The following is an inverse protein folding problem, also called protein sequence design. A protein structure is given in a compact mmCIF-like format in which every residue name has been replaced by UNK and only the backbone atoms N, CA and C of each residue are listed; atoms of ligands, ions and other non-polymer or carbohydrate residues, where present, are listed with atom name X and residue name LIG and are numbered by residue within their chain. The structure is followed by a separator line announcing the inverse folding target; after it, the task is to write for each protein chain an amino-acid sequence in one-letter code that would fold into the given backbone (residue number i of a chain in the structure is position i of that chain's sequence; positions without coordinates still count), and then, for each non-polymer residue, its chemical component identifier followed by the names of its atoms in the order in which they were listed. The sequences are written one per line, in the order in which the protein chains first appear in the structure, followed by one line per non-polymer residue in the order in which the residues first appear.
data_IF_014821850557
#
_entry.id   IF_014821850557
#
_cell.length_a   1.000
_cell.length_b   1.000
_cell.length_c   1.000
_cell.angle_alpha   90.00
_cell.angle_beta   90.00
_cell.angle_gamma   90.00
#
_symmetry.space_group_name_H-M   'P 1'
#
loop_
_entity.id
_entity.type
_entity.pdbx_description
1 polymer ?
#
# COMPACT_ATOMS: atom_id res chain seq x y z
N UNK A 1 -12.45 -10.90 -41.61
CA UNK A 1 -12.04 -9.87 -40.31
C UNK A 1 -11.57 -10.43 -39.68
N UNK A 2 -10.05 -10.24 -39.26
CA UNK A 2 -9.54 -10.95 -38.31
C UNK A 2 -9.72 -10.14 -37.19
N UNK A 3 -10.75 -10.27 -35.97
CA UNK A 3 -10.97 -9.75 -34.92
C UNK A 3 -9.09 -9.48 -34.06
N UNK A 4 -9.09 -8.08 -34.27
CA UNK A 4 -8.05 -7.77 -33.36
C UNK A 4 -8.16 -8.54 -32.05
N UNK A 5 -7.09 -8.96 -30.88
CA UNK A 5 -8.36 -9.22 -29.60
C UNK A 5 -7.77 -8.54 -28.79
N UNK A 6 -8.54 -7.94 -27.87
CA UNK A 6 -8.60 -6.75 -26.57
C UNK A 6 -7.01 -7.74 -25.93
N UNK A 7 -6.35 -8.51 -25.80
CA UNK A 7 -5.00 -8.42 -25.49
C UNK A 7 -3.98 -7.92 -26.32
N UNK A 8 -3.89 -8.05 -28.25
CA UNK A 8 -3.58 -7.30 -28.94
C UNK A 8 -3.56 -5.67 -29.11
N UNK A 9 -4.62 -5.13 -28.31
CA UNK A 9 -5.17 -3.30 -28.40
C UNK A 9 -4.08 -3.51 -27.44
N UNK A 10 -4.55 -4.03 -25.99
CA UNK A 10 -3.78 -3.57 -25.03
C UNK A 10 -2.12 -3.32 -25.20
N UNK A 11 -1.35 -4.27 -25.82
CA UNK A 11 -0.09 -4.43 -26.30
C UNK A 11 0.24 -3.53 -27.62
N UNK A 12 -0.48 -2.92 -28.25
CA UNK A 12 0.05 -2.39 -29.54
C UNK A 12 -0.64 -0.77 -29.33
N UNK A 13 -1.25 -0.17 -28.34
CA UNK A 13 -1.60 1.30 -28.20
C UNK A 13 0.13 2.09 -28.81
N UNK A 14 0.40 1.58 -30.23
CA UNK A 14 1.50 2.62 -30.25
C UNK A 14 1.29 3.11 -31.96
N UNK A 15 0.63 4.14 -32.00
CA UNK A 15 0.26 4.87 -32.94
C UNK A 15 -1.22 4.67 -33.45
N UNK A 16 -1.93 5.66 -33.18
CA UNK A 16 -2.74 6.70 -33.75
C UNK A 16 -3.23 7.99 -32.79
N UNK A 17 -2.68 8.86 -33.47
CA UNK A 17 -3.61 10.45 -32.70
C UNK A 17 -5.18 10.37 -33.75
N UNK A 18 -5.90 9.65 -32.80
CA UNK A 18 -7.89 9.88 -33.61
C UNK A 18 -8.79 9.88 -31.92
N UNK A 19 -8.74 11.37 -31.79
CA UNK A 19 -9.41 11.39 -30.80
C UNK A 19 -11.44 10.13 -30.56
N UNK A 20 -10.37 8.79 -30.15
CA UNK A 20 -11.84 8.54 -29.31
C UNK A 20 -12.05 9.03 -28.04
N UNK A 21 -13.01 9.71 -28.07
CA UNK A 21 -13.71 10.01 -27.04
C UNK A 21 -13.65 8.66 -26.14
N UNK A 22 -12.75 8.11 -25.03
CA UNK A 22 -13.20 7.32 -23.90
C UNK A 22 -14.43 8.23 -23.21
N UNK A 23 -15.60 8.04 -23.26
CA UNK A 23 -16.67 8.32 -23.18
C UNK A 23 -16.12 7.27 -21.64
N UNK A 24 -16.08 8.01 -20.03
CA UNK A 24 -16.12 7.14 -19.00
C UNK A 24 -16.99 6.14 -19.44
N UNK A 25 -16.97 5.16 -18.85
CA UNK A 25 -18.50 3.71 -18.59
C UNK A 25 -19.35 4.75 -17.71
N UNK A 26 -20.49 5.56 -18.05
CA UNK A 26 -21.45 5.23 -17.15
C UNK A 26 -21.81 4.30 -16.43
N UNK A 27 -21.85 4.07 -14.82
CA UNK A 27 -21.84 3.33 -14.24
C UNK A 27 -22.99 2.32 -15.02
N UNK A 28 -22.76 1.01 -14.97
CA UNK A 28 -23.22 -0.05 -15.85
C UNK A 28 -24.25 -0.11 -14.81
N UNK A 29 -26.20 0.90 -15.19
CA UNK A 29 -27.16 0.97 -14.68
C UNK A 29 -27.73 -0.55 -13.91
N UNK A 30 -26.89 -0.52 -13.44
CA UNK A 30 -27.45 -1.48 -12.13
C UNK A 30 -28.87 -0.98 -11.55
N UNK A 31 -30.29 -2.04 -11.26
CA UNK A 31 -31.27 -0.81 -11.24
C UNK A 31 -31.41 -0.48 -9.76
N UNK A 32 -30.00 -0.51 -9.08
CA UNK A 32 -30.22 -0.51 -7.21
C UNK A 32 -29.04 0.94 -7.40
N UNK A 33 -28.36 1.26 -8.21
CA UNK A 33 -27.04 2.15 -8.07
C UNK A 33 -26.22 1.47 -7.31
N UNK A 34 -25.82 -0.29 -7.32
CA UNK A 34 -24.70 -0.82 -6.92
C UNK A 34 -23.39 -1.21 -8.01
N UNK A 35 -22.89 -0.73 -7.47
CA UNK A 35 -21.24 -1.49 -8.47
C UNK A 35 -20.70 -3.06 -9.08
N UNK A 36 -20.67 -3.20 -9.62
CA UNK A 36 -20.34 -4.57 -10.09
C UNK A 36 -18.75 -4.55 -9.72
N UNK A 37 -18.30 -5.51 -8.85
CA UNK A 37 -17.14 -5.34 -8.24
C UNK A 37 -15.81 -6.69 -8.27
N UNK A 38 -14.74 -6.56 -9.04
CA UNK A 38 -13.79 -8.07 -9.18
C UNK A 38 -13.02 -7.61 -8.15
N UNK A 39 -12.65 -8.93 -7.64
CA UNK A 39 -11.44 -9.54 -6.57
C UNK A 39 -10.76 -9.55 -7.44
N UNK A 40 -9.00 -9.22 -7.09
CA UNK A 40 -7.99 -10.05 -7.61
C UNK A 40 -7.02 -9.95 -6.25
N UNK A 41 -7.20 -11.46 -5.94
CA UNK A 41 -6.34 -11.92 -5.10
C UNK A 41 -7.68 -11.69 -3.55
N UNK A 42 -7.74 -13.10 -3.57
CA UNK A 42 -8.92 -13.24 -2.37
C UNK A 42 -8.95 -14.13 -1.32
N UNK A 43 -7.74 -14.18 -1.16
CA UNK A 43 -7.16 -14.86 0.80
C UNK A 43 -6.42 -13.88 1.07
N UNK A 44 -6.43 -14.11 2.55
CA UNK A 44 -5.21 -13.32 3.13
C UNK A 44 -5.98 -11.71 3.00
N UNK A 45 -5.47 -10.57 3.16
CA UNK A 45 -5.56 -9.40 2.94
C UNK A 45 -6.93 -9.03 1.97
N UNK A 46 -6.97 -9.85 1.08
CA UNK A 46 -8.59 -9.99 0.25
C UNK A 46 -9.34 -10.66 1.34
N UNK A 47 -9.34 -11.22 1.94
CA UNK A 47 -10.42 -11.67 2.89
C UNK A 47 -10.73 -10.53 3.59
N UNK A 48 -9.99 -9.78 4.54
CA UNK A 48 -10.40 -8.93 4.80
C UNK A 48 -10.66 -7.45 4.35
N UNK A 49 -10.69 -7.38 2.71
CA UNK A 49 -11.37 -6.42 2.12
C UNK A 49 -12.85 -7.11 1.91
N UNK A 50 -12.34 -8.03 1.14
CA UNK A 50 -14.06 -8.30 0.76
C UNK A 50 -14.84 -8.86 2.21
N UNK A 51 -14.70 -9.33 2.66
CA UNK A 51 -15.67 -9.16 4.21
C UNK A 51 -16.56 -8.29 4.25
N UNK A 52 -16.17 -7.20 4.64
CA UNK A 52 -17.22 -5.62 4.11
C UNK A 52 -18.19 -6.02 2.98
N UNK A 53 -18.27 -6.50 1.91
CA UNK A 53 -19.29 -7.05 1.33
C UNK A 53 -20.53 -8.24 1.71
N UNK A 54 -19.99 -8.66 2.63
CA UNK A 54 -21.25 -9.67 3.09
C UNK A 54 -20.90 -9.96 4.47
N UNK A 55 -21.88 -10.70 5.15
CA UNK A 55 -21.74 -11.27 6.73
C UNK A 55 -21.36 -13.05 6.34
N UNK A 56 -21.38 -13.35 5.18
CA UNK A 56 -20.30 -14.42 5.55
C UNK A 56 -19.35 -15.14 6.58
N UNK A 57 -19.61 -15.54 7.42
CA UNK A 57 -18.68 -16.14 7.94
C UNK A 57 -18.37 -15.49 9.51
N UNK A 58 -19.44 -14.26 9.75
CA UNK A 58 -19.77 -13.63 10.80
C UNK A 58 -20.32 -14.25 11.93
N UNK A 59 -19.85 -14.33 12.90
CA UNK A 59 -20.30 -14.95 14.01
C UNK A 59 -21.09 -13.63 14.97
N UNK A 60 -22.33 -14.14 15.86
CA UNK A 60 -22.94 -13.17 16.30
C UNK A 60 -21.77 -12.05 17.61
N UNK A 61 -20.65 -12.25 17.59
CA UNK A 61 -19.70 -11.61 18.45
C UNK A 61 -18.90 -10.41 17.41
N UNK A 62 -18.91 -11.15 16.42
CA UNK A 62 -18.43 -10.37 15.13
C UNK A 62 -19.60 -9.10 14.75
N UNK A 63 -20.36 -9.60 14.51
CA UNK A 63 -22.03 -8.57 13.94
C UNK A 63 -21.95 -7.51 15.53
N UNK A 64 -22.30 -7.89 16.83
CA UNK A 64 -22.02 -7.13 17.73
C UNK A 64 -20.64 -5.73 17.44
N UNK A 65 -19.58 -6.56 18.11
CA UNK A 65 -17.81 -5.77 17.81
C UNK A 65 -18.54 -4.62 16.43
N UNK A 66 -18.83 -5.09 14.78
CA UNK A 66 -19.09 -4.19 13.67
C UNK A 66 -20.24 -3.11 14.34
N UNK A 67 -21.06 -3.64 15.36
CA UNK A 67 -22.18 -2.66 14.95
C UNK A 67 -21.38 -1.55 16.08
N UNK A 68 -20.37 -2.19 17.28
CA UNK A 68 -20.11 -1.31 18.51
C UNK A 68 -19.49 0.09 17.86
N UNK A 69 -18.12 -0.85 16.53
CA UNK A 69 -17.65 0.04 15.94
C UNK A 69 -18.08 0.83 14.71
N UNK A 70 -19.74 0.99 14.89
CA UNK A 70 -20.15 1.42 13.68
C UNK A 70 -19.62 0.68 12.01
N UNK A 71 -19.24 -0.35 11.59
CA UNK A 71 -18.96 -1.42 10.79
C UNK A 71 -20.33 -1.59 9.96
N UNK A 72 -20.09 -1.12 9.03
CA UNK A 72 -21.38 -1.51 7.56
C UNK A 72 -20.64 -2.07 6.58
N UNK A 73 -22.02 -2.87 6.30
CA UNK A 73 -21.71 -4.10 5.32
C UNK A 73 -22.12 -3.44 4.71
N UNK A 74 -21.55 -3.29 3.39
CA UNK A 74 -21.69 -3.04 1.82
C UNK A 74 -22.51 -4.07 0.87
N UNK A 75 -23.36 -3.29 0.30
CA UNK A 75 -24.24 -4.23 -0.53
C UNK A 75 -23.61 -4.12 -1.90
N UNK A 76 -22.60 -4.05 -2.60
CA UNK A 76 -22.03 -3.61 -3.78
C UNK A 76 -22.15 -5.11 -4.53
N UNK A 77 -22.37 -5.38 -6.02
CA UNK A 77 -22.03 -6.79 -6.18
C UNK A 77 -20.68 -7.67 -6.48
N UNK A 78 -20.37 -8.30 -5.93
CA UNK A 78 -19.16 -9.15 -6.14
C UNK A 78 -19.73 -10.29 -7.51
N UNK A 79 -19.14 -9.63 -8.83
CA UNK A 79 -19.33 -10.22 -10.00
C UNK A 79 -18.44 -11.36 -10.49
N UNK A 80 -16.85 -11.27 -9.51
CA UNK A 80 -15.89 -12.12 -10.42
C UNK A 80 -14.48 -12.19 -9.23
N UNK A 81 -14.25 -13.18 -9.59
CA UNK A 81 -13.44 -13.47 -7.87
C UNK A 81 -11.87 -14.35 -8.90
N UNK A 82 -10.65 -13.89 -8.98
CA UNK A 82 -9.45 -14.13 -9.51
C UNK A 82 -8.78 -14.42 -8.26
N UNK A 83 -8.01 -15.32 -8.58
CA UNK A 83 -7.27 -15.77 -7.63
C UNK A 83 -6.09 -17.30 -7.99
N UNK A 84 -4.64 -17.46 -8.12
CA UNK A 84 -3.79 -17.88 -8.19
C UNK A 84 -3.74 -19.45 -7.43
N UNK A 85 -4.60 -19.25 -6.71
CA UNK A 85 -4.32 -20.24 -5.59
C UNK A 85 -6.08 -20.48 -4.40
N UNK A 86 -6.28 -21.68 -5.32
CA UNK A 86 -7.78 -22.20 -4.87
C UNK A 86 -7.84 -22.44 -3.65
N UNK A 87 -6.72 -22.73 -2.27
CA UNK A 87 -7.52 -22.93 -1.23
C UNK A 87 -7.56 -21.80 -0.57
N UNK A 88 -6.26 -21.06 -1.10
CA UNK A 88 -6.51 -19.37 -0.74
C UNK A 88 -7.55 -18.64 -0.66
N UNK A 89 -8.43 -18.58 -2.29
CA UNK A 89 -9.72 -18.46 -2.70
C UNK A 89 -11.16 -19.27 -2.50
N UNK A 90 -10.69 -20.35 -1.37
CA UNK A 90 -11.77 -21.01 -1.09
C UNK A 90 -13.24 -20.51 -0.34
N UNK A 91 -12.23 -19.60 0.89
CA UNK A 91 -13.70 -18.88 1.22
C UNK A 91 -14.17 -18.07 0.93
N UNK A 92 -14.05 -17.23 -0.33
CA UNK A 92 -14.47 -16.06 -1.00
C UNK A 92 -15.69 -16.79 -1.64
N UNK A 93 -14.84 -18.25 -2.84
CA UNK A 93 -15.96 -18.82 -3.17
C UNK A 93 -17.44 -19.44 -2.66
N UNK A 94 -17.62 -19.75 -1.46
CA UNK A 94 -18.20 -20.03 -0.90
C UNK A 94 -19.05 -18.97 -0.54
N UNK A 95 -18.48 -17.50 0.21
CA UNK A 95 -19.12 -16.36 0.52
C UNK A 95 -20.12 -15.73 -1.26
N UNK A 96 -19.27 -15.76 -2.09
CA UNK A 96 -19.72 -15.07 -3.81
C UNK A 96 -20.13 -16.38 -4.91
N UNK A 97 -21.18 -17.22 -4.25
CA UNK A 97 -21.22 -18.42 -5.51
C UNK A 97 -21.60 -18.33 -6.43
N UNK A 98 -22.08 -17.04 -6.94
CA UNK A 98 -22.63 -16.60 -8.07
C UNK A 98 -21.46 -15.73 -8.62
N UNK A 99 -20.48 -15.37 -7.95
CA UNK A 99 -19.20 -14.37 -8.65
C UNK A 99 -18.54 -15.83 -9.84
N UNK A 100 -17.78 -14.91 -10.77
CA UNK A 100 -17.39 -16.11 -11.72
C UNK A 100 -16.07 -16.13 -11.60
N UNK A 101 -15.24 -17.44 -11.36
CA UNK A 101 -13.77 -17.59 -11.26
C UNK A 101 -12.98 -17.63 -12.38
N UNK A 102 -11.84 -17.25 -11.93
CA UNK A 102 -10.45 -17.00 -12.76
C UNK A 102 -9.38 -17.31 -11.74
N UNK A 103 -8.12 -18.15 -12.73
CA UNK A 103 -6.57 -17.72 -12.13
C UNK A 103 -6.08 -16.30 -12.58
N UNK A 104 -6.08 -16.00 -14.36
CA UNK A 104 -5.56 -15.25 -14.65
C UNK A 104 -6.84 -13.84 -14.71
N UNK A 105 -6.14 -12.72 -14.37
CA UNK A 105 -6.76 -11.47 -14.34
C UNK A 105 -7.44 -10.71 -16.09
N UNK A 106 -6.13 -10.84 -17.13
CA UNK A 106 -6.16 -11.12 -18.20
C UNK A 106 -7.46 -11.65 -18.66
N UNK A 107 -8.01 -12.83 -18.16
CA UNK A 107 -9.03 -13.70 -18.99
C UNK A 107 -10.19 -13.46 -18.67
N UNK A 108 -10.23 -12.87 -16.95
CA UNK A 108 -11.59 -12.28 -16.15
C UNK A 108 -11.42 -11.09 -16.94
N UNK A 109 -10.68 -10.22 -17.37
CA UNK A 109 -11.19 -8.15 -18.18
C UNK A 109 -11.70 -9.28 -19.57
N UNK A 110 -10.92 -10.26 -20.29
CA UNK A 110 -11.30 -10.40 -21.95
C UNK A 110 -12.84 -10.94 -22.01
N UNK A 111 -13.48 -11.75 -20.75
CA UNK A 111 -14.92 -11.94 -20.68
C UNK A 111 -15.54 -10.89 -19.84
N UNK A 112 -14.99 -10.23 -19.17
CA UNK A 112 -15.95 -9.59 -18.18
C UNK A 112 -15.98 -8.24 -18.07
N UNK A 113 -14.82 -7.46 -19.38
CA UNK A 113 -14.59 -5.94 -18.74
C UNK A 113 -15.74 -5.12 -18.98
N UNK A 114 -16.77 -5.20 -19.73
CA UNK A 114 -18.00 -4.59 -19.61
C UNK A 114 -19.17 -4.27 -18.43
N UNK A 115 -18.94 -5.86 -17.91
CA UNK A 115 -19.71 -5.93 -16.16
C UNK A 115 -18.93 -6.02 -14.88
N UNK A 116 -17.95 -5.22 -15.43
CA UNK A 116 -16.81 -4.59 -14.05
C UNK A 116 -17.12 -3.51 -14.26
N UNK A 117 -17.47 -2.37 -12.92
CA UNK A 117 -17.55 -1.27 -13.18
C UNK A 117 -16.12 -0.68 -12.14
N UNK A 118 -15.40 -1.79 -11.01
CA UNK A 118 -14.58 -1.46 -10.34
C UNK A 118 -13.88 -3.00 -9.94
N UNK A 119 -12.50 -2.69 -9.13
CA UNK A 119 -11.80 -3.55 -9.15
C UNK A 119 -10.81 -3.71 -7.70
N UNK A 120 -10.63 -4.35 -6.64
CA UNK A 120 -10.08 -4.70 -5.60
C UNK A 120 -8.95 -5.47 -5.58
N UNK A 121 -7.49 -5.22 -5.52
CA UNK A 121 -6.61 -6.05 -5.73
C UNK A 121 -5.75 -5.82 -4.26
N UNK A 122 -5.11 -7.12 -4.09
CA UNK A 122 -5.31 -7.44 -2.89
C UNK A 122 -3.94 -8.86 -3.02
N UNK A 123 -3.28 -8.57 -4.25
CA UNK A 123 -2.26 -9.43 -4.31
C UNK A 123 -1.04 -9.32 -3.55
N UNK A 124 0.29 -10.22 -3.98
CA UNK A 124 1.86 -9.50 -3.47
C UNK A 124 2.20 -8.62 -4.49
N UNK A 125 2.71 -7.42 -3.86
CA UNK A 125 3.29 -6.52 -3.69
C UNK A 125 3.84 -6.51 -5.27
N UNK A 126 4.53 -7.13 -5.79
CA UNK A 126 5.28 -7.51 -7.38
C UNK A 126 4.28 -7.56 -8.11
N UNK A 127 2.81 -7.95 -8.20
CA UNK A 127 1.85 -7.82 -9.35
C UNK A 127 0.77 -6.90 -9.11
N UNK A 128 0.99 -5.76 -8.16
CA UNK A 128 0.07 -4.42 -7.95
C UNK A 128 -0.03 -4.32 -9.47
N UNK A 129 0.81 -3.80 -9.93
CA UNK A 129 1.11 -2.70 -10.99
C UNK A 129 0.73 -2.96 -12.23
N UNK A 130 0.86 -4.55 -12.91
CA UNK A 130 0.08 -4.81 -13.69
C UNK A 130 -1.28 -5.00 -13.63
N UNK A 131 -2.07 -5.61 -12.47
CA UNK A 131 -3.61 -6.04 -12.48
C UNK A 131 -4.21 -4.66 -12.52
N UNK A 132 -3.51 -2.99 -11.67
CA UNK A 132 -4.15 -2.00 -11.67
C UNK A 132 -4.36 -1.86 -12.87
N UNK A 133 -2.58 -1.56 -13.74
CA UNK A 133 -2.73 -1.01 -15.09
C UNK A 133 -3.71 -1.60 -16.32
N UNK A 134 -4.08 -2.98 -16.16
CA UNK A 134 -4.95 -3.34 -17.04
C UNK A 134 -5.88 -2.82 -16.74
N UNK A 135 -6.90 -2.91 -15.55
CA UNK A 135 -7.69 -2.34 -14.49
C UNK A 135 -8.45 -1.36 -15.22
N UNK A 136 -7.63 0.18 -15.11
CA UNK A 136 -7.21 1.42 -15.02
C UNK A 136 -7.39 1.85 -16.85
N UNK A 137 -6.46 1.05 -17.56
CA UNK A 137 -6.73 0.85 -19.08
C UNK A 137 -8.27 0.54 -19.69
N UNK A 138 -9.28 -0.12 -18.73
CA UNK A 138 -10.24 -0.62 -19.13
C UNK A 138 -11.29 0.11 -18.73
N UNK A 139 -10.52 1.49 -17.99
CA UNK A 139 -11.58 2.11 -17.34
C UNK A 139 -12.29 2.21 -16.37
N UNK A 140 -11.77 1.15 -15.13
CA UNK A 140 -12.00 0.39 -14.05
C UNK A 140 -11.83 1.13 -13.11
N UNK A 141 -12.18 1.69 -11.80
CA UNK A 141 -11.93 2.19 -10.34
C UNK A 141 -11.45 1.24 -10.02
N UNK A 142 -10.08 1.72 -8.86
CA UNK A 142 -9.25 0.36 -8.69
C UNK A 142 -9.10 0.65 -7.08
N UNK A 143 -9.30 0.01 -5.85
CA UNK A 143 -8.76 -0.14 -4.54
C UNK A 143 -7.50 -1.24 -4.93
N UNK A 144 -6.22 -0.56 -4.09
CA UNK A 144 -4.97 -1.54 -4.37
C UNK A 144 -4.36 -1.55 -3.35
N UNK A 145 -3.95 -2.44 -2.68
CA UNK A 145 -3.31 -2.53 -1.19
C UNK A 145 -2.17 -2.33 -1.38
N UNK A 146 -1.45 -1.85 0.15
CA UNK A 146 -0.19 -1.55 -0.26
C UNK A 146 1.07 -2.15 0.17
N UNK A 147 2.10 -1.91 -0.44
CA UNK A 147 2.54 -0.84 -0.63
C UNK A 147 1.74 -0.50 -2.33
N UNK A 148 1.51 0.34 -2.71
CA UNK A 148 1.16 0.68 -3.63
C UNK A 148 1.09 -0.06 -5.46
N UNK A 149 2.88 -0.28 -5.33
CA UNK A 149 3.82 -0.47 -6.65
C UNK A 149 5.23 -1.13 -5.96
N UNK A 150 5.50 -2.01 -6.83
CA UNK A 150 6.94 -2.44 -6.25
C UNK A 150 8.15 -1.32 -6.43
N UNK A 151 7.90 -0.63 -7.83
CA UNK A 151 9.38 0.54 -7.98
C UNK A 151 8.58 1.69 -7.96
N UNK A 152 9.48 2.53 -8.10
CA UNK A 152 9.36 3.95 -8.42
C UNK A 152 8.53 4.39 -9.64
N UNK A 153 9.12 3.94 -10.95
CA UNK A 153 8.55 3.99 -12.34
C UNK A 153 7.35 3.53 -11.85
N UNK A 154 6.87 2.77 -11.85
CA UNK A 154 5.40 1.80 -11.50
C UNK A 154 4.74 3.50 -10.95
N UNK A 155 5.07 3.28 -9.65
CA UNK A 155 4.18 4.09 -8.72
C UNK A 155 3.95 5.63 -9.47
N UNK A 156 4.75 6.40 -10.41
CA UNK A 156 4.87 7.35 -11.00
C UNK A 156 3.73 6.76 -12.10
N UNK A 157 3.67 6.05 -13.00
CA UNK A 157 2.89 5.30 -13.77
C UNK A 157 1.23 4.94 -13.65
N UNK A 158 1.25 4.72 -12.16
CA UNK A 158 -0.06 4.55 -11.87
C UNK A 158 -0.70 5.75 -11.47
N UNK A 159 0.21 6.45 -10.83
CA UNK A 159 -0.39 8.02 -10.95
C UNK A 159 -0.98 8.98 -12.11
N UNK A 160 0.18 8.57 -13.16
CA UNK A 160 -0.17 9.27 -14.31
C UNK A 160 -1.65 8.50 -15.16
N UNK A 161 -1.44 7.46 -15.35
CA UNK A 161 -2.73 6.55 -15.61
C UNK A 161 -3.84 7.01 -14.31
N UNK A 162 -4.16 6.95 -13.49
CA UNK A 162 -5.69 7.39 -12.91
C UNK A 162 -5.87 8.87 -13.18
N UNK A 163 -5.33 9.81 -13.55
CA UNK A 163 -5.43 10.65 -14.05
C UNK A 163 -5.61 10.91 -15.73
N UNK A 164 -5.24 10.23 -16.59
CA UNK A 164 -5.28 9.99 -17.90
C UNK A 164 -6.51 9.54 -18.21
N UNK A 165 -7.08 8.17 -17.00
CA UNK A 165 -8.13 7.31 -17.61
C UNK A 165 -9.07 8.31 -16.54
N UNK A 166 -9.34 9.17 -15.86
CA UNK A 166 -9.92 9.38 -14.81
C UNK A 166 -10.77 8.65 -13.66
N UNK A 167 -9.55 7.70 -13.39
CA UNK A 167 -10.04 6.57 -12.36
C UNK A 167 -10.04 7.17 -10.84
N UNK A 168 -11.38 6.66 -10.15
CA UNK A 168 -11.20 6.90 -9.13
C UNK A 168 -10.62 5.66 -8.30
N UNK A 169 -9.09 6.50 -7.46
CA UNK A 169 -8.18 5.14 -7.21
C UNK A 169 -8.18 5.35 -5.32
N UNK A 170 -7.65 4.38 -5.01
CA UNK A 170 -7.45 4.31 -3.61
C UNK A 170 -6.40 3.08 -3.29
N UNK A 171 -5.41 3.31 -2.18
CA UNK A 171 -4.63 2.91 -1.58
C UNK A 171 -4.60 2.19 -0.47
N UNK A 172 -5.04 1.01 -0.44
CA UNK A 172 -4.99 0.36 1.04
C UNK A 172 -4.44 0.61 2.20
N UNK A 173 -4.10 1.50 2.53
CA UNK A 173 -3.50 1.76 3.96
C UNK A 173 -4.32 2.73 4.73
N UNK A 174 -5.01 1.41 5.88
CA UNK A 174 -6.37 1.89 6.56
C UNK A 174 -6.31 2.94 7.70
N UNK A 175 -4.68 3.22 7.77
CA UNK A 175 -4.79 4.44 8.82
C UNK A 175 -5.11 5.75 8.41
N UNK A 176 -5.38 6.08 7.10
CA UNK A 176 -5.38 7.29 6.50
C UNK A 176 -7.23 7.64 6.49
N UNK A 177 -8.14 6.25 7.07
CA UNK A 177 -9.19 6.97 7.47
C UNK A 177 -9.44 7.53 8.54
N UNK A 178 -8.54 7.16 9.79
CA UNK A 178 -8.62 7.16 10.88
C UNK A 178 -8.89 8.86 11.27
N UNK A 179 -9.56 9.04 12.48
CA UNK A 179 -9.94 10.01 12.91
C UNK A 179 -8.81 10.29 13.73
N UNK A 180 -7.52 9.81 13.80
CA UNK A 180 -6.30 9.85 14.55
C UNK A 180 -5.38 10.88 13.98
N UNK A 181 -5.27 10.10 12.02
CA UNK A 181 -4.81 11.12 11.26
C UNK A 181 -4.91 12.28 11.48
N UNK A 182 -6.17 12.98 10.69
CA UNK A 182 -6.59 14.05 10.83
C UNK A 182 -6.66 14.90 12.68
N UNK A 183 -6.49 14.45 13.52
CA UNK A 183 -6.20 14.73 14.87
C UNK A 183 -4.43 15.74 14.70
N UNK A 184 -3.71 14.82 14.23
CA UNK A 184 -1.98 14.55 13.82
C UNK A 184 -2.33 16.11 13.17
N UNK A 185 -2.97 16.07 12.26
CA UNK A 185 -2.65 17.14 11.14
C UNK A 185 -2.69 18.26 11.70
N UNK A 186 -4.24 18.23 12.06
CA UNK A 186 -5.36 19.82 12.81
C UNK A 186 -4.08 20.15 14.21
N UNK A 187 -3.65 19.14 14.90
CA UNK A 187 -2.79 19.94 16.20
C UNK A 187 -1.30 20.26 15.74
N UNK A 188 -0.86 20.00 14.56
CA UNK A 188 0.41 20.42 14.18
C UNK A 188 0.16 21.83 13.16
N UNK A 189 -0.84 21.89 12.39
CA UNK A 189 -1.56 23.30 12.16
C UNK A 189 -1.97 24.32 12.87
N UNK A 190 -2.13 23.94 13.90
CA UNK A 190 -2.22 24.41 15.32
C UNK A 190 -1.21 24.87 15.61
N UNK A 191 -0.56 24.49 15.61
CA UNK A 191 1.01 24.99 16.29
C UNK A 191 1.21 24.67 17.42
N UNK A 192 0.64 23.14 18.14
CA UNK A 192 0.85 22.72 19.11
C UNK A 192 1.88 22.27 19.05
N UNK A 193 2.21 20.84 18.15
CA UNK A 193 3.58 20.92 18.29
C UNK A 193 5.11 21.78 18.17
N UNK A 194 4.48 22.42 17.60
CA UNK A 194 5.80 23.63 16.81
C UNK A 194 6.56 23.22 15.96
N UNK A 195 7.87 23.93 15.10
CA UNK A 195 8.55 23.11 14.18
C UNK A 195 8.78 21.72 14.43
N UNK A 196 8.47 20.59 13.29
CA UNK A 196 9.01 19.37 13.62
C UNK A 196 9.88 19.27 12.70
N UNK A 197 11.16 18.39 13.44
CA UNK A 197 12.74 18.51 12.79
C UNK A 197 12.90 16.74 13.27
N UNK A 198 12.40 16.32 13.83
CA UNK A 198 12.47 15.08 14.02
C UNK A 198 11.30 14.06 14.54
N UNK A 199 11.21 12.87 13.33
CA UNK A 199 10.48 11.81 13.54
C UNK A 199 11.19 10.59 13.58
N UNK A 200 10.52 9.62 14.50
CA UNK A 200 10.98 8.32 14.43
C UNK A 200 9.51 7.96 14.61
N UNK A 201 9.45 6.61 13.76
CA UNK A 201 8.97 5.17 13.81
C UNK A 201 9.26 3.90 13.33
N UNK A 202 8.84 3.14 14.34
CA UNK A 202 9.27 1.84 14.31
C UNK A 202 8.25 0.25 13.98
N UNK A 203 8.56 -0.51 14.00
CA UNK A 203 7.88 -2.16 13.66
C UNK A 203 9.13 -3.22 14.09
N UNK A 204 8.66 -3.84 15.27
CA UNK A 204 9.11 -4.94 15.47
C UNK A 204 8.95 -5.52 16.78
N UNK A 205 9.45 -6.89 17.08
CA UNK A 205 10.61 -7.78 16.76
C UNK A 205 9.75 -8.69 15.57
N UNK A 206 10.72 -9.04 14.22
CA UNK A 206 9.81 -10.03 13.56
C UNK A 206 10.61 -10.81 13.89
N UNK A 207 9.64 -12.22 13.43
CA UNK A 207 9.32 -13.75 13.57
C UNK A 207 9.65 -14.61 12.48
N UNK A 208 10.86 -14.62 11.85
CA UNK A 208 11.86 -15.33 10.98
C UNK A 208 11.62 -17.34 10.90
N UNK A 209 10.48 -17.38 12.13
CA UNK A 209 10.09 -18.95 12.19
C UNK A 209 9.26 -19.48 10.48
N UNK A 210 9.93 -20.93 9.92
CA UNK A 210 9.13 -21.74 9.19
C UNK A 210 7.49 -21.59 9.44
N UNK A 211 6.68 -21.22 8.52
CA UNK A 211 5.45 -20.43 8.39
C UNK A 211 4.78 -19.10 8.65
N UNK A 212 5.72 -18.47 9.29
CA UNK A 212 5.44 -17.07 9.72
C UNK A 212 5.27 -16.33 8.45
N UNK A 213 5.43 -14.98 9.02
CA UNK A 213 5.07 -13.69 7.74
C UNK A 213 6.03 -13.88 6.99
N UNK A 214 7.47 -13.57 8.20
CA UNK A 214 8.85 -13.22 7.29
C UNK A 214 9.88 -14.48 7.49
N UNK A 215 8.98 -15.82 6.91
CA UNK A 215 10.09 -17.21 6.81
C UNK A 215 11.70 -16.87 6.03
N UNK A 216 12.24 -16.91 7.05
CA UNK A 216 13.85 -16.62 5.81
C UNK A 216 14.18 -18.68 5.86
N UNK A 217 14.66 -18.32 4.92
CA UNK A 217 15.45 -19.74 3.95
C UNK A 217 16.52 -20.44 4.56
N UNK A 218 16.71 -21.35 4.24
CA UNK A 218 18.23 -21.87 4.92
C UNK A 218 19.41 -21.51 3.80
N UNK A 219 18.86 -20.94 2.79
CA UNK A 219 19.71 -20.88 1.45
C UNK A 219 19.09 -20.05 0.61
N UNK A 220 20.08 -19.13 -0.07
CA UNK A 220 19.36 -18.16 -1.23
C UNK A 220 20.31 -18.47 -2.95
N UNK A 221 19.39 -18.47 -3.65
CA UNK A 221 18.32 -18.40 -3.91
C UNK A 221 17.71 -19.91 -2.98
N UNK A 222 16.12 -19.87 -1.89
CA UNK A 222 15.80 -21.10 -1.92
C UNK A 222 15.97 -22.79 -2.46
N UNK A 223 15.88 -23.55 -2.34
CA UNK A 223 15.92 -25.18 -3.11
C UNK A 223 14.88 -25.28 -3.69
N UNK A 224 14.94 -25.73 -4.85
CA UNK A 224 13.21 -26.51 -5.69
C UNK A 224 13.15 -26.66 -4.97
N UNK A 225 11.37 -27.06 -5.04
CA UNK A 225 10.28 -27.95 -4.27
C UNK A 225 9.22 -27.86 -5.19
N UNK A 226 8.60 -28.60 -5.21
CA UNK A 226 6.99 -29.34 -6.24
C UNK A 226 6.44 -28.47 -5.97
N UNK A 227 5.46 -27.69 -7.08
CA UNK A 227 4.44 -26.60 -6.96
C UNK A 227 3.92 -27.04 -6.15
N UNK A 228 2.53 -26.51 -5.51
CA UNK A 228 1.45 -27.18 -4.91
C UNK A 228 0.42 -27.50 -5.57
N UNK A 229 -0.42 -28.66 -6.15
CA UNK A 229 -1.51 -28.61 -6.94
C UNK A 229 -2.41 -27.41 -7.22
N UNK A 230 -2.74 -26.66 -6.04
CA UNK A 230 -3.92 -25.40 -6.15
C UNK A 230 -3.58 -24.42 -6.65
N UNK A 231 -2.02 -24.32 -6.50
CA UNK A 231 -1.23 -23.25 -6.85
C UNK A 231 -0.89 -23.38 -8.80
N UNK A 232 -1.07 -21.84 -9.46
CA UNK A 232 -0.75 -21.22 -10.85
C UNK A 232 0.54 -20.73 -10.44
N UNK A 233 1.80 -21.55 -10.13
CA UNK A 233 3.00 -20.92 -9.99
C UNK A 233 3.17 -19.92 -11.09
N UNK A 234 3.44 -20.11 -12.17
CA UNK A 234 3.64 -19.44 -13.36
C UNK A 234 2.68 -18.24 -13.23
N UNK A 235 1.37 -17.66 -13.23
CA UNK A 235 0.61 -16.78 -12.80
C UNK A 235 0.97 -16.11 -11.74
N UNK A 236 1.37 -16.50 -10.32
CA UNK A 236 1.94 -16.25 -9.56
C UNK A 236 3.22 -15.55 -9.56
N UNK A 237 4.35 -15.66 -10.02
CA UNK A 237 5.16 -15.08 -10.51
C UNK A 237 5.22 -13.76 -11.05
N UNK A 238 3.71 -13.97 -11.86
CA UNK A 238 3.60 -12.54 -12.82
C UNK A 238 4.77 -12.05 -13.37
N UNK A 239 5.18 -10.71 -13.11
CA UNK A 239 5.64 -10.11 -14.10
C UNK A 239 7.52 -10.00 -13.55
N UNK A 240 7.94 -11.04 -12.16
CA UNK A 240 8.66 -11.45 -11.45
C UNK A 240 9.71 -12.57 -12.65
N UNK A 241 11.01 -12.45 -12.42
CA UNK A 241 12.25 -13.47 -13.37
C UNK A 241 11.34 -14.80 -12.71
N UNK A 242 11.39 -15.76 -13.70
CA UNK A 242 10.99 -17.22 -13.86
C UNK A 242 12.11 -17.62 -12.70
N UNK A 243 11.99 -18.62 -11.74
CA UNK A 243 12.63 -19.42 -10.69
C UNK A 243 11.21 -20.38 -10.83
N UNK A 244 11.99 -21.89 -9.74
CA UNK A 244 11.39 -22.62 -9.20
C UNK A 244 10.74 -21.82 -7.95
N UNK A 245 9.70 -23.18 -7.46
CA UNK A 245 9.17 -22.55 -6.39
C UNK A 245 9.30 -23.01 -5.35
N UNK A 246 9.35 -22.63 -4.48
CA UNK A 246 9.47 -22.97 -2.67
C UNK A 246 8.86 -22.47 -2.00
N UNK A 247 8.42 -23.18 -0.75
CA UNK A 247 7.15 -23.01 -0.01
C UNK A 247 7.69 -21.59 0.98
N UNK A 248 8.80 -20.99 0.56
CA UNK A 248 9.20 -19.75 1.53
C UNK A 248 9.26 -18.75 0.73
N UNK A 249 8.38 -18.69 -0.68
CA UNK A 249 8.38 -17.84 -1.12
C UNK A 249 6.67 -17.44 -0.89
N UNK A 250 5.58 -18.17 -1.39
CA UNK A 250 4.22 -18.31 -1.01
C UNK A 250 3.41 -19.14 -0.34
N UNK A 251 2.76 -19.17 0.67
CA UNK A 251 1.41 -17.78 0.31
C UNK A 251 1.77 -16.69 1.07
N UNK A 252 2.92 -16.61 2.23
CA UNK A 252 2.76 -15.28 2.94
C UNK A 252 4.53 -14.64 2.95
N UNK A 253 5.43 -15.53 2.83
CA UNK A 253 6.83 -15.06 3.00
C UNK A 253 7.41 -14.24 1.88
N UNK A 254 7.01 -14.13 1.09
CA UNK A 254 7.17 -13.72 -0.21
C UNK A 254 7.88 -12.06 -0.05
N UNK A 255 7.13 -11.61 1.66
CA UNK A 255 7.49 -10.41 1.40
C UNK A 255 8.68 -9.68 2.34
N UNK A 256 9.37 -10.46 2.40
CA UNK A 256 10.54 -10.96 2.83
C UNK A 256 11.84 -10.76 1.72
N UNK A 257 11.25 -11.16 0.28
CA UNK A 257 12.51 -11.25 -0.85
C UNK A 257 11.64 -9.86 -1.66
N UNK A 258 13.25 -9.27 -1.86
CA UNK A 258 12.78 -7.98 -2.94
C UNK A 258 12.41 -7.59 -3.84
N UNK A 259 11.91 -9.24 -4.35
CA UNK A 259 12.07 -9.87 -6.00
C UNK A 259 10.60 -9.57 -6.29
N UNK A 260 9.71 -9.70 -4.47
CA UNK A 260 8.71 -9.97 -4.47
C UNK A 260 7.46 -9.22 -3.74
N UNK A 261 8.60 -8.24 -2.50
CA UNK A 261 7.78 -7.63 -2.19
C UNK A 261 9.10 -6.32 -1.39
N UNK A 262 8.40 -5.49 -0.63
CA UNK A 262 9.10 -4.35 -0.26
C UNK A 262 9.92 -4.33 1.21
N UNK A 263 9.41 -5.58 1.89
CA UNK A 263 10.04 -5.68 3.13
C UNK A 263 9.02 -5.10 4.08
N UNK A 264 9.29 -4.97 5.34
CA UNK A 264 8.69 -4.39 6.27
C UNK A 264 8.33 -2.95 6.48
N UNK A 265 9.78 -2.36 4.99
CA UNK A 265 9.73 -1.10 5.29
C UNK A 265 8.40 -0.90 4.13
N UNK A 266 8.14 -1.26 2.96
CA UNK A 266 7.27 -1.23 1.96
C UNK A 266 5.68 -1.76 2.76
N UNK A 267 5.53 -3.03 3.79
CA UNK A 267 4.47 -3.17 4.34
C UNK A 267 3.86 -2.78 5.75
N UNK A 268 4.51 -2.01 6.18
CA UNK A 268 4.13 -1.02 7.58
C UNK A 268 4.36 0.52 7.36
N UNK A 269 5.64 1.01 6.42
CA UNK A 269 5.38 2.53 6.80
C UNK A 269 4.83 3.02 6.08
N UNK A 270 3.73 2.68 5.40
CA UNK A 270 2.86 3.05 4.36
C UNK A 270 1.46 3.37 5.28
N UNK A 271 1.47 2.56 6.30
CA UNK A 271 0.65 3.16 7.79
C UNK A 271 1.20 3.77 8.58
N UNK A 272 2.24 3.78 9.55
CA UNK A 272 2.93 4.50 10.55
C UNK A 272 3.67 5.89 9.64
N UNK A 273 3.92 5.72 8.93
CA UNK A 273 4.41 7.34 7.93
C UNK A 273 3.63 8.35 7.40
N UNK A 274 2.11 7.78 7.41
CA UNK A 274 1.50 8.33 6.52
C UNK A 274 1.03 9.53 7.32
N UNK A 275 0.83 9.31 8.91
CA UNK A 275 0.91 10.67 9.52
C UNK A 275 1.99 11.88 9.65
N UNK A 276 3.29 11.60 9.71
CA UNK A 276 4.25 12.44 9.36
C UNK A 276 3.87 13.02 7.97
N UNK A 277 3.93 12.15 6.86
CA UNK A 277 4.23 12.01 5.79
C UNK A 277 3.39 13.76 5.20
N UNK A 278 1.43 13.05 5.72
CA UNK A 278 0.05 14.16 5.49
C UNK A 278 0.72 15.06 6.05
N UNK A 279 1.10 15.27 7.36
CA UNK A 279 0.63 16.26 8.40
C UNK A 279 1.68 17.59 8.35
N UNK A 280 2.85 16.98 8.00
CA UNK A 280 4.25 18.44 7.58
C UNK A 280 4.10 18.21 6.04
N UNK A 281 3.57 18.29 5.44
CA UNK A 281 3.39 17.83 3.68
C UNK A 281 5.08 17.65 3.16
N UNK A 282 5.89 16.47 4.21
CA UNK A 282 7.02 16.24 3.44
C UNK A 282 7.09 15.75 2.02
N UNK A 283 6.82 15.57 1.17
CA UNK A 283 7.25 15.15 -0.49
C UNK A 283 8.45 14.29 -0.32
N UNK A 284 8.87 14.35 -1.62
CA UNK A 284 10.25 13.34 -1.59
C UNK A 284 10.90 13.52 -0.93
N UNK A 285 12.28 12.79 -0.09
CA UNK A 285 13.21 12.99 0.53
C UNK A 285 14.51 13.71 -0.58
N UNK A 286 15.10 14.25 0.05
CA UNK A 286 16.85 14.78 -0.72
C UNK A 286 17.61 13.11 -1.17
N UNK A 287 17.55 12.79 0.07
CA UNK A 287 18.55 11.43 0.64
C UNK A 287 17.93 10.41 1.39
N UNK A 288 17.77 8.68 1.21
CA UNK A 288 17.92 7.99 2.24
C UNK A 288 18.86 7.35 2.56
N UNK A 289 19.42 6.75 3.82
CA UNK A 289 20.14 6.13 4.24
C UNK A 289 19.83 5.05 4.93
N UNK A 290 20.50 3.97 4.62
CA UNK A 290 19.90 2.36 4.88
C UNK A 290 20.89 1.88 5.89
N UNK A 291 20.88 1.56 7.40
CA UNK A 291 21.98 1.21 8.36
C UNK A 291 21.48 0.13 8.54
N UNK A 292 22.14 -1.10 8.20
CA UNK A 292 21.76 -2.29 8.07
C UNK A 292 23.02 -3.20 8.75
N UNK A 293 23.20 -3.50 10.04
CA UNK A 293 24.35 -4.65 10.76
C UNK A 293 25.08 -5.44 9.49
N UNK A 294 24.24 -6.32 9.22
CA UNK A 294 24.34 -7.56 9.00
C UNK A 294 23.36 -7.63 7.31
N UNK A 295 23.90 -6.81 6.31
CA UNK A 295 23.07 -6.76 5.38
C UNK A 295 23.47 -8.73 4.36
N UNK A 296 22.30 -8.99 3.96
CA UNK A 296 22.55 -10.19 3.20
C UNK A 296 23.02 -10.05 1.63
N UNK A 297 24.03 -10.90 1.37
CA UNK A 297 25.03 -10.57 0.64
C UNK A 297 24.82 -10.42 -1.03
N UNK A 298 24.29 -10.69 -1.08
CA UNK A 298 22.73 -11.08 -2.68
C UNK A 298 22.37 -9.68 -2.89
N UNK A 299 22.16 -9.09 -1.21
CA UNK A 299 20.98 -8.20 -1.16
C UNK A 299 19.17 -8.62 -2.19
N UNK A 300 18.58 -10.02 -2.05
CA UNK A 300 17.70 -10.57 -1.95
C UNK A 300 16.94 -10.89 -1.18
N UNK A 301 17.00 -10.31 -0.07
CA UNK A 301 16.06 -10.42 1.62
C UNK A 301 16.44 -9.72 2.22
N UNK A 302 15.54 -9.26 3.20
CA UNK A 302 14.94 -8.29 4.38
C UNK A 302 16.30 -8.67 5.33
N UNK A 303 16.91 -7.41 5.68
CA UNK A 303 17.88 -7.82 7.11
C UNK A 303 17.11 -8.16 8.07
N UNK A 304 18.02 -8.77 8.76
CA UNK A 304 17.65 -9.00 10.58
C UNK A 304 17.36 -8.10 11.16
N UNK A 305 17.67 -6.52 10.89
CA UNK A 305 17.48 -5.48 11.54
C UNK A 305 18.17 -4.18 10.80
N UNK A 306 17.29 -3.42 11.16
CA UNK A 306 17.81 -1.54 10.10
C UNK A 306 17.57 -0.76 10.71
N UNK A 307 18.19 0.58 10.25
CA UNK A 307 17.79 1.73 10.33
C UNK A 307 17.38 2.57 9.13
N UNK A 308 16.09 2.97 8.68
CA UNK A 308 16.77 4.03 7.39
C UNK A 308 16.01 5.28 7.93
N UNK A 309 16.98 6.28 7.31
CA UNK A 309 17.23 7.57 7.68
C UNK A 309 17.00 8.56 6.11
N UNK A 310 15.41 9.09 6.25
CA UNK A 310 15.26 10.06 5.25
C UNK A 310 15.23 11.55 5.53
N UNK A 311 15.89 12.05 4.83
CA UNK A 311 16.25 13.61 4.69
C UNK A 311 15.59 14.01 4.19
N UNK A 312 14.68 15.42 4.70
CA UNK A 312 13.87 16.06 3.86
C UNK A 312 13.72 17.99 3.88
N UNK A 313 14.37 18.59 3.13
CA UNK A 313 14.51 19.76 2.84
C UNK A 313 13.24 21.28 3.47
N UNK A 314 13.88 21.81 3.66
CA UNK A 314 13.15 22.66 3.62
C UNK A 314 11.62 22.93 3.14
N UNK A 315 10.54 22.98 3.30
CA UNK A 315 9.03 23.26 2.78
C UNK A 315 8.58 24.63 3.38
N UNK A 316 8.90 25.71 1.99
CA UNK A 316 7.75 27.32 3.03
C UNK A 316 8.56 27.52 4.00
N UNK A 317 7.65 27.74 5.19
CA UNK A 317 8.25 28.33 6.39
C UNK A 317 8.25 27.04 7.46
N UNK A 318 8.35 25.62 7.06
CA UNK A 318 8.57 24.62 7.60
C UNK A 318 10.22 24.11 7.75
N UNK A 319 10.46 23.83 9.01
CA UNK A 319 11.83 23.27 8.80
C UNK A 319 12.42 22.12 8.14
N UNK A 320 13.28 21.81 8.01
CA UNK A 320 13.86 20.14 7.53
C UNK A 320 13.47 19.30 8.41
N UNK A 321 13.57 18.14 8.01
CA UNK A 321 13.10 17.00 8.82
C UNK A 321 14.00 15.67 8.75
N UNK A 322 14.77 14.98 9.65
CA UNK A 322 14.81 13.90 9.51
C UNK A 322 14.15 13.11 10.23
N UNK A 323 13.90 11.67 9.53
CA UNK A 323 13.22 11.07 9.48
C UNK A 323 13.65 9.37 9.80
N UNK A 324 13.35 8.88 10.70
CA UNK A 324 14.36 7.61 11.12
C UNK A 324 12.99 6.21 11.18
N UNK A 325 12.89 5.58 10.03
CA UNK A 325 12.37 4.07 10.02
C UNK A 325 13.60 3.05 11.09
N UNK A 326 12.71 2.60 11.81
CA UNK A 326 13.22 1.51 13.05
C UNK A 326 12.65 0.13 12.68
N UNK A 327 13.51 -0.95 12.66
CA UNK A 327 12.27 -2.09 12.33
C UNK A 327 12.83 -3.14 12.69
N UNK A 328 12.65 -4.35 13.42
CA UNK A 328 12.85 -5.62 14.27
C UNK A 328 13.68 -5.60 15.04
N UNK A 329 15.04 -5.47 15.57
CA UNK A 329 15.56 -5.35 16.60
C UNK A 329 15.69 -3.68 17.32
N UNK A 330 15.79 -3.32 16.17
CA UNK A 330 16.04 -1.59 16.37
C UNK A 330 14.90 -1.11 16.74
N UNK A 331 14.98 -0.13 17.64
CA UNK A 331 13.93 1.37 18.21
C UNK A 331 14.52 2.40 18.84
N UNK A 332 13.41 3.30 18.37
CA UNK A 332 14.80 4.80 19.03
C UNK A 332 14.82 4.84 20.49
N UNK A 333 16.18 5.58 20.85
CA UNK A 333 16.46 5.57 22.11
C UNK A 333 15.34 6.59 22.91
N UNK A 334 14.79 6.19 23.83
CA UNK A 334 13.18 6.53 24.99
C UNK A 334 14.28 7.77 26.02
N UNK A 335 13.94 9.11 25.29
CA UNK A 335 14.68 10.39 25.66
C UNK A 335 13.87 10.48 27.28
N UNK A 336 14.82 10.85 28.51
CA UNK A 336 13.53 11.47 29.86
C UNK A 336 12.68 12.32 29.46
N UNK A 337 12.60 13.58 28.80
CA UNK A 337 11.58 14.32 28.40
C UNK A 337 10.23 13.92 27.80
N UNK A 338 10.21 12.44 27.48
CA UNK A 338 8.99 11.46 27.16
C UNK A 338 7.93 11.11 28.37
N UNK A 339 8.50 10.87 29.05
CA UNK A 339 8.33 10.68 31.08
C UNK A 339 7.67 9.17 30.46
N UNK A 340 8.12 8.32 29.39
CA UNK A 340 7.68 7.20 29.20
C UNK A 340 8.57 6.16 29.41
N UNK A 341 8.47 5.02 30.09
CA UNK A 341 9.21 3.57 30.37
C UNK A 341 9.12 2.88 29.26
N UNK A 342 8.75 2.41 28.29
CA UNK A 342 9.12 1.74 27.26
C UNK A 342 8.07 2.41 25.81
N UNK A 343 8.49 1.59 24.61
CA UNK A 343 7.50 1.92 23.42
C UNK A 343 6.94 0.80 23.18
N UNK A 344 5.72 1.03 22.33
CA UNK A 344 4.87 -0.19 22.25
C UNK A 344 5.91 -1.30 20.76
N UNK A 345 5.27 -1.79 20.19
CA UNK A 345 5.84 -2.86 19.73
C UNK A 345 5.60 -1.90 17.98
N UNK A 346 5.06 -1.50 17.51
CA UNK A 346 4.97 -0.45 16.73
C UNK A 346 4.65 0.83 16.99
N UNK A 347 4.99 2.36 16.41
CA UNK A 347 5.37 3.19 16.78
C UNK A 347 5.17 4.24 15.95
N UNK A 348 5.13 5.85 16.29
CA UNK A 348 5.74 7.22 15.87
C UNK A 348 5.83 8.11 16.75
N UNK A 349 6.66 8.85 16.88
CA UNK A 349 7.00 9.93 17.75
C UNK A 349 7.65 10.85 17.00
N UNK A 350 6.54 12.27 16.59
CA UNK A 350 6.78 13.04 15.77
C UNK A 350 7.67 14.28 17.22
N UNK A 351 8.76 14.79 16.86
CA UNK A 351 9.51 15.71 17.87
C UNK A 351 9.04 17.12 17.43
N UNK A 352 8.80 17.75 18.26
CA UNK A 352 8.63 19.41 17.91
C UNK A 352 9.03 20.43 18.99
N UNK A 353 9.45 21.68 18.64
CA UNK A 353 10.36 22.40 19.42
C UNK A 353 9.46 22.88 20.84
N UNK A 354 8.15 22.76 20.35
CA UNK A 354 6.74 22.93 21.80
C UNK A 354 6.57 21.48 22.55
N UNK A 355 6.12 21.06 21.66
CA UNK A 355 5.57 19.45 22.65
C UNK A 355 5.89 18.20 21.11
N UNK A 356 6.25 16.62 21.99
CA UNK A 356 6.35 15.50 21.14
C UNK A 356 4.83 14.88 21.03
N UNK A 357 4.54 14.10 20.18
CA UNK A 357 3.39 13.39 19.47
C UNK A 357 3.94 12.24 19.48
N UNK A 358 2.61 11.23 20.40
CA UNK A 358 3.58 9.41 20.22
C UNK A 358 2.02 8.99 19.38
N UNK A 359 2.06 8.39 18.94
CA UNK A 359 0.91 7.22 18.15
C UNK A 359 1.09 5.77 17.60
N UNK A 360 0.17 4.86 17.72
CA UNK A 360 0.53 3.45 17.07
C UNK A 360 1.21 3.02 15.63
N UNK A 361 1.31 2.36 15.87
CA UNK A 361 1.66 1.59 14.38
C UNK A 361 0.79 2.37 13.33
N UNK A 362 -0.41 2.25 13.75
CA UNK A 362 -1.56 2.97 12.46
C UNK A 362 -1.10 4.54 13.63
N UNK A 363 -1.90 5.31 12.82
CA UNK A 363 -1.93 7.14 12.94
C UNK A 363 -3.33 6.86 13.87
N UNK A 364 -3.69 6.28 14.24
CA UNK A 364 -4.68 5.93 15.43
C UNK A 364 -4.83 6.27 16.81
N UNK A 365 -5.44 7.04 17.95
CA UNK A 365 -4.77 7.80 19.40
C UNK A 365 -3.77 8.69 19.37
N UNK A 366 -3.76 9.54 18.50
CA UNK A 366 -2.49 10.50 19.21
C UNK A 366 -2.56 10.75 20.23
N UNK A 367 -1.51 10.80 20.82
CA UNK A 367 -1.08 11.76 22.43
C UNK A 367 0.24 12.28 22.51
N UNK A 368 0.17 13.37 23.33
CA UNK A 368 0.78 14.43 23.47
C UNK A 368 2.16 14.05 24.86
N UNK A 369 3.35 13.63 24.59
CA UNK A 369 4.04 13.17 25.28
C UNK A 369 4.24 14.34 27.17
N UNK A 370 3.01 14.50 27.57
CA UNK A 370 3.04 15.89 29.02
C UNK A 370 3.02 14.60 29.91
N UNK A 371 2.68 15.29 31.03
CA UNK A 371 1.52 14.78 32.21
C UNK A 371 0.33 14.78 32.08
N UNK A 372 0.12 13.44 32.83
CA UNK A 372 -1.60 13.50 33.09
C UNK A 372 -2.84 14.33 32.75
N UNK A 373 -1.88 14.96 34.04
CA UNK A 373 -3.09 16.70 34.38
C UNK A 373 -2.55 17.58 33.37
N UNK A 374 -2.03 18.08 32.47
CA UNK A 374 -1.26 18.74 31.43
C UNK A 374 -2.48 18.14 29.95
N UNK A 375 -2.46 16.57 29.68
CA UNK A 375 -3.11 15.86 28.87
C UNK A 375 -4.46 16.12 29.12
N UNK A 376 -4.70 15.53 30.75
CA UNK A 376 -6.29 15.69 30.62
C UNK A 376 -6.95 17.10 30.17
N UNK A 377 -6.19 18.08 29.98
CA UNK A 377 -6.44 20.37 30.25
C UNK A 377 -6.65 20.06 28.46
N UNK A 378 -5.66 19.10 28.03
CA UNK A 378 -5.56 19.86 26.60
C UNK A 378 -6.97 19.25 25.81
N UNK A 379 -7.18 18.01 26.37
CA UNK A 379 -8.26 16.66 25.72
C UNK A 379 -9.95 17.84 26.05
N UNK A 380 -9.84 18.76 27.11
CA UNK A 380 -10.74 19.90 27.25
C UNK A 380 -10.75 20.84 26.44
N UNK A 381 -9.66 21.04 25.28
CA UNK A 381 -9.44 22.02 24.83
C UNK A 381 -8.97 21.98 23.48
N UNK A 382 -9.39 20.75 23.10
CA UNK A 382 -9.15 20.24 21.46
C UNK A 382 -9.02 21.83 20.44
N UNK A 383 -8.01 21.67 19.24
CA UNK A 383 -7.63 22.34 18.17
C UNK A 383 -9.29 22.19 17.59
N UNK A 384 -9.77 23.29 16.82
CA UNK A 384 -10.72 22.92 15.59
C UNK A 384 -10.60 21.50 14.82
N UNK A 385 -11.58 21.21 14.62
CA UNK A 385 -12.00 20.04 13.59
C UNK A 385 -12.00 20.87 12.11
N UNK A 386 -10.71 20.78 11.19
CA UNK A 386 -10.92 21.66 9.94
C UNK A 386 -10.94 20.79 9.07
N UNK A 387 -10.47 18.91 9.23
CA UNK A 387 -10.71 18.26 8.13
C UNK A 387 -11.48 17.36 8.15
N UNK A 388 -12.86 16.89 7.27
CA UNK A 388 -13.80 16.18 6.97
C UNK A 388 -13.09 14.49 8.00
N UNK A 389 -14.30 13.75 8.41
CA UNK A 389 -13.88 12.72 9.36
C UNK A 389 -15.18 11.69 7.94
N UNK A 390 -14.33 10.44 8.29
CA UNK A 390 -14.70 9.64 7.16
C UNK A 390 -15.70 8.74 7.77
N UNK A 391 -16.86 8.62 7.51
CA UNK A 391 -17.54 7.46 8.19
C UNK A 391 -17.13 6.47 8.60
N UNK A 392 -17.31 5.90 9.52
CA UNK A 392 -17.07 4.46 10.42
C UNK A 392 -15.57 4.34 9.73
N UNK A 393 -14.64 5.51 9.72
CA UNK A 393 -12.93 4.95 9.12
C UNK A 393 -13.13 3.99 8.24
N UNK A 394 -13.28 3.81 7.09
CA UNK A 394 -13.60 2.25 6.50
C UNK A 394 -13.01 2.93 5.11
N UNK A 395 -11.84 2.81 5.00
CA UNK A 395 -11.25 2.77 3.37
C UNK A 395 -11.89 2.64 1.98
N UNK A 396 -12.78 1.04 2.14
CA UNK A 396 -13.40 0.49 1.49
C UNK A 396 -14.71 1.44 1.19
N UNK A 397 -15.67 1.74 2.25
CA UNK A 397 -16.72 2.74 1.84
C UNK A 397 -16.43 3.93 1.28
N UNK A 398 -15.48 4.90 1.97
CA UNK A 398 -14.58 6.04 0.97
C UNK A 398 -14.67 5.94 -0.12
N UNK A 399 -14.22 5.21 -0.57
CA UNK A 399 -13.61 5.00 -2.49
C UNK A 399 -15.27 4.74 -2.79
N UNK A 400 -16.14 3.51 -2.29
CA UNK A 400 -17.37 3.41 -3.15
C UNK A 400 -17.93 4.43 -2.94
N UNK A 401 -18.18 5.95 -1.89
CA UNK A 401 -19.10 6.85 -1.75
C UNK A 401 -17.79 7.85 -2.64
N UNK A 402 -16.86 7.86 -2.94
CA UNK A 402 -16.17 8.42 -4.07
C UNK A 402 -16.30 8.26 -5.06
N UNK A 403 -16.45 7.16 -5.77
CA UNK A 403 -17.13 5.98 -7.08
C UNK A 403 -18.38 7.09 -7.41
N UNK A 404 -19.23 6.39 -6.32
CA UNK A 404 -20.88 7.46 -6.85
C UNK A 404 -21.05 8.93 -6.66
N UNK A 405 -20.11 9.11 -6.04
CA UNK A 405 -20.66 10.76 -5.90
C UNK A 405 -19.44 11.87 -6.88
N UNK A 406 -18.25 10.85 -7.39
CA UNK A 406 -17.48 11.46 -8.27
C UNK A 406 -16.77 12.08 -7.87
N UNK A 407 -15.97 12.20 -6.73
CA UNK A 407 -15.13 12.54 -5.81
C UNK A 407 -13.91 11.94 -5.95
N UNK A 408 -12.62 12.41 -5.12
CA UNK A 408 -11.53 11.42 -5.03
C UNK A 408 -11.22 11.21 -3.49
N UNK A 409 -11.08 10.13 -2.71
CA UNK A 409 -10.78 9.94 -1.85
C UNK A 409 -9.57 10.08 -1.28
N UNK A 410 -9.37 10.31 0.06
CA UNK A 410 -8.09 10.51 0.48
C UNK A 410 -6.60 9.74 -0.20
N UNK A 411 -6.74 8.48 0.38
CA UNK A 411 -5.73 8.07 -0.02
C UNK A 411 -5.77 7.40 -1.23
N UNK A 412 -6.16 8.65 -2.33
CA UNK A 412 -6.24 8.04 -4.04
C UNK A 412 -4.54 8.29 -4.53
N UNK A 413 -4.29 7.85 -5.58
CA UNK A 413 -2.83 8.03 -6.42
C UNK A 413 -2.01 9.04 -6.38
N UNK A 414 -2.67 10.46 -6.40
CA UNK A 414 -1.96 11.80 -6.43
C UNK A 414 -1.13 11.59 -5.12
N UNK A 415 -1.83 10.89 -4.14
CA UNK A 415 -1.23 11.18 -2.80
C UNK A 415 -0.48 9.53 -2.39
N UNK A 416 -0.95 8.82 -2.77
CA UNK A 416 -0.63 7.30 -2.25
C UNK A 416 0.91 6.75 -2.95
N UNK A 417 0.63 7.06 -3.98
CA UNK A 417 2.00 6.88 -5.30
C UNK A 417 3.09 8.08 -4.35
N UNK A 418 2.72 9.04 -3.90
CA UNK A 418 4.19 9.98 -3.38
C UNK A 418 4.61 9.44 -2.12
N UNK A 419 3.70 8.91 -1.25
CA UNK A 419 3.96 8.45 -0.34
C UNK A 419 4.47 7.07 -0.22
N UNK A 420 4.40 5.78 -1.01
CA UNK A 420 4.77 5.13 -1.60
C UNK A 420 5.76 5.14 -1.97
N UNK A 421 6.33 6.23 -2.92
CA UNK A 421 7.75 6.54 -3.94
C UNK A 421 8.89 6.72 -2.47
N UNK A 422 8.36 7.78 -1.86
CA UNK A 422 9.00 8.11 -0.86
C UNK A 422 9.52 6.35 0.11
N UNK A 423 8.48 5.78 0.29
CA UNK A 423 8.86 4.33 0.93
C UNK A 423 10.20 3.57 0.46
N UNK A 424 9.82 3.41 -0.86
CA UNK A 424 10.38 3.25 -2.20
C UNK A 424 12.12 3.59 -2.30
N UNK A 425 12.18 4.55 -1.99
CA UNK A 425 13.90 5.26 -2.10
C UNK A 425 14.11 4.61 -0.74
N UNK A 426 13.83 4.25 0.43
CA UNK A 426 14.26 3.77 1.71
C UNK A 426 14.67 2.51 1.46
N UNK A 427 13.30 1.46 0.89
CA UNK A 427 13.82 0.19 0.39
C UNK A 427 15.03 -0.07 -0.35
N UNK A 428 15.68 1.07 -1.52
CA UNK A 428 16.57 0.69 -2.10
C UNK A 428 17.62 0.72 -1.20
N UNK A 429 17.94 1.93 -0.12
CA UNK A 429 18.89 2.24 0.43
C UNK A 429 19.08 1.53 1.51
N UNK A 430 18.09 0.36 2.21
CA UNK A 430 17.67 -0.82 3.20
C UNK A 430 18.80 -1.76 2.50
N UNK A 431 18.35 -2.34 1.23
CA UNK A 431 18.68 -3.45 -0.13
C UNK A 431 19.35 -3.01 -0.10
N UNK A 432 20.62 -2.15 -0.06
CA UNK A 432 22.21 -1.88 -0.38
C UNK A 432 22.97 -1.60 0.41
N UNK A 433 22.08 -1.15 1.98
CA UNK A 433 22.75 -1.03 3.20
C UNK A 433 23.69 0.23 2.93
N UNK A 434 22.97 1.57 2.26
CA UNK A 434 24.05 2.00 1.67
C UNK A 434 23.02 3.87 1.76
N UNK A 435 24.03 5.15 1.62
CA UNK A 435 22.62 6.08 1.30
C UNK A 435 22.63 6.45 0.03
N UNK A 436 21.62 7.00 -0.40
CA UNK A 436 21.10 7.62 -2.08
C UNK A 436 20.76 8.65 -1.64
N UNK A 437 21.29 9.37 -2.76
CA UNK A 437 20.91 10.85 -3.52
C UNK A 437 19.51 10.59 -4.31
N UNK A 438 18.36 10.62 -4.05
CA UNK A 438 17.17 11.14 -4.56
C UNK A 438 16.76 12.61 -5.57
N UNK A 439 17.39 12.58 -6.58
CA UNK A 439 16.47 13.66 -7.77
C UNK A 439 15.44 12.99 -7.86
N UNK A 440 13.96 13.40 -7.33
CA UNK A 440 12.60 13.31 -7.59
C UNK A 440 12.16 13.83 -8.74
N UNK A 441 12.73 14.74 -9.27
CA UNK A 441 12.54 15.32 -10.42
C UNK A 441 12.82 14.70 -11.77
N UNK A 442 13.58 13.93 -11.31
CA UNK A 442 14.18 13.39 -12.99
C UNK A 442 14.04 11.79 -12.47
N UNK A 443 13.31 11.46 -11.05
CA UNK A 443 13.37 9.90 -10.57
C UNK A 443 14.62 9.17 -11.31
N UNK A 444 15.57 9.72 -10.21
CA UNK A 444 16.79 9.63 -10.76
C UNK A 444 17.98 9.23 -8.90
N UNK A 445 18.11 8.27 -8.99
CA UNK A 445 19.01 7.76 -7.95
C UNK A 445 20.77 8.50 -8.43
N UNK A 446 21.20 9.66 -8.23
CA UNK A 446 22.26 10.17 -8.65
C UNK A 446 23.69 10.19 -8.20
N UNK A 447 23.73 9.41 -6.50
CA UNK A 447 25.49 8.82 -6.29
C UNK A 447 25.72 7.55 -6.74
N UNK A 448 24.93 6.73 -7.09
CA UNK A 448 25.04 5.39 -7.03
C UNK A 448 23.79 4.75 -8.35
N UNK A 449 24.78 5.25 -9.52
CA UNK A 449 24.74 4.49 -11.20
C UNK A 449 23.76 2.83 -10.96
N UNK A 450 24.21 2.11 -10.12
CA UNK A 450 24.12 0.51 -9.96
C UNK A 450 22.78 0.56 -9.35
N UNK A 451 22.30 1.11 -8.13
CA UNK A 451 21.41 1.47 -7.68
C UNK A 451 19.97 2.26 -8.35
N UNK A 452 20.59 2.95 -9.30
CA UNK A 452 19.63 3.77 -10.21
C UNK A 452 19.06 2.96 -11.12
N UNK A 453 19.20 1.35 -11.27
CA UNK A 453 18.99 0.45 -12.26
C UNK A 453 17.51 -0.01 -11.82
N UNK A 454 17.08 -0.04 -10.27
CA UNK A 454 16.00 -0.53 -9.57
C UNK A 454 15.11 0.33 -10.05
N UNK A 455 14.77 1.44 -10.45
CA UNK A 455 13.93 2.18 -10.28
C UNK A 455 12.47 1.84 -10.99
N UNK A 456 13.48 1.27 -12.15
CA UNK A 456 12.13 0.50 -12.93
C UNK A 456 13.12 -0.85 -13.38
N UNK A 457 12.72 -1.49 -12.78
CA UNK A 457 13.16 -2.88 -12.85
C UNK A 457 12.34 -4.05 -13.80
N UNK A 458 13.22 -5.02 -14.95
CA UNK A 458 12.64 -5.44 -15.68
C UNK A 458 11.81 -6.49 -15.31
N UNK A 459 11.08 -7.04 -16.59
CA UNK A 459 9.94 -7.41 -16.57
C UNK A 459 9.88 -8.99 -17.17
N UNK A 460 9.04 -9.89 -16.91
CA UNK A 460 8.89 -10.78 -18.04
C UNK A 460 8.19 -10.53 -19.32
N UNK A 461 8.43 -10.69 -20.44
CA UNK A 461 7.81 -10.49 -21.29
C UNK A 461 6.25 -11.23 -21.71
N UNK A 462 5.77 -10.41 -21.72
CA UNK A 462 4.21 -10.64 -21.93
C UNK A 462 3.65 -9.55 -20.74
N UNK A 463 4.49 -9.37 -19.31
CA UNK A 463 3.73 -8.38 -18.50
C UNK A 463 4.61 -7.38 -18.58
N UNK A 464 4.80 -6.47 -19.85
CA UNK A 464 4.47 -5.17 -19.55
C UNK A 464 3.96 -4.12 -19.77
N UNK A 465 3.35 -3.12 -19.05
CA UNK A 465 2.58 -2.43 -19.16
C UNK A 465 2.70 -1.18 -18.91
N UNK A 466 2.22 -0.32 -18.98
CA UNK A 466 2.43 1.75 -19.28
C UNK A 466 3.43 2.01 -19.76
N UNK A 467 4.42 1.84 -20.54
CA UNK A 467 5.68 1.84 -21.70
C UNK A 467 5.17 3.32 -22.31
N UNK A 468 3.70 3.37 -22.74
CA UNK A 468 3.04 4.40 -23.25
C UNK A 468 2.51 5.98 -22.72
N UNK A 469 2.91 5.72 -21.66
CA UNK A 469 1.71 6.76 -20.75
C UNK A 469 2.86 7.91 -19.80
#
# INVERSE_FOLDING_TARGET
MNSVSRRDFLKSTSVVAAGALIIPNFLSCSPNNRLNIALIGCGGRGHDNWSYFTDFGKDEKDKKRDQEKGIVTMHENIVALCDVDDIRAANAFKAFPKAKRYKDFRVMFDEMANQIDAVIISTPDHTHFAATMVAMQLGKHVYVEKPLAHNIWQLRTLKKAANHYKIVSQMGNQGHTTNGIRLIREWYEAGILGQVKEVHAWFGPFDFRPGNYWTKPDSFPPSSQPVPANLDWNLWLGPAAERPFNSAYAPKSWRGFYDFGNGMLGDWSCHTLDGPFWSLDLGMPLSAEGIVPNPVPDHSFIPDESVVKFEFGARGDKAPVTLSWHEAGSKPEIRPEWGIKELPGSGMVMIGDKKTLITGGRPNEPRLLVSDEEWNEFQKNLPAQTFPRIAEEQPQKEWIDAIKNHTLPGSNFNYAAELTEMVAVGVLAQRFATRVEYDAKNMKITNRPDIDAYIKEPVRKGWEYGENL
#
